data_IF_431402912082
#
_entry.id   IF_431402912082
#
_cell.length_a   1.000
_cell.length_b   1.000
_cell.length_c   1.000
_cell.angle_alpha   90.00
_cell.angle_beta   90.00
_cell.angle_gamma   90.00
#
_symmetry.space_group_name_H-M   'P 1'
#
loop_
_entity.id
_entity.type
_entity.pdbx_description
1 polymer ?
#
# COMPACT_ATOMS: atom_id res chain seq x y z
N UNK A 1 -13.30 -32.51 88.02
CA UNK A 1 -13.26 -31.78 87.65
C UNK A 1 -13.66 -31.82 85.54
N UNK A 2 -14.76 -31.16 85.27
CA UNK A 2 -14.52 -31.36 83.76
C UNK A 2 -13.77 -30.72 82.92
N UNK A 3 -13.64 -31.30 81.35
CA UNK A 3 -13.70 -30.71 80.52
C UNK A 3 -13.45 -31.70 79.27
N UNK A 4 -14.69 -31.25 78.21
CA UNK A 4 -14.53 -32.71 76.96
C UNK A 4 -13.77 -32.10 75.82
N UNK A 5 -13.28 -33.22 75.16
CA UNK A 5 -12.74 -33.64 73.89
C UNK A 5 -13.57 -32.92 73.23
N UNK A 6 -13.68 -32.40 71.78
CA UNK A 6 -14.55 -32.32 70.64
C UNK A 6 -13.91 -34.01 69.40
N UNK A 7 -14.45 -34.12 69.50
CA UNK A 7 -14.92 -35.63 68.27
C UNK A 7 -14.68 -35.13 66.66
N UNK A 8 -13.09 -34.95 66.72
CA UNK A 8 -13.00 -34.81 65.31
C UNK A 8 -13.37 -36.59 64.81
N UNK A 9 -14.76 -36.58 63.77
CA UNK A 9 -15.26 -38.04 63.24
C UNK A 9 -14.40 -38.26 62.21
N UNK A 10 -14.42 -39.23 61.75
CA UNK A 10 -13.33 -40.57 61.16
C UNK A 10 -13.67 -40.23 59.49
N UNK A 11 -13.07 -38.97 58.81
CA UNK A 11 -13.44 -38.86 56.97
C UNK A 11 -12.29 -40.22 56.92
N UNK A 12 -13.64 -41.26 56.53
CA UNK A 12 -12.95 -42.46 55.20
C UNK A 12 -11.80 -41.98 54.22
N UNK A 13 -10.83 -42.05 54.14
CA UNK A 13 -9.79 -41.62 53.10
C UNK A 13 -10.50 -41.98 51.93
N UNK A 14 -11.25 -43.22 51.41
CA UNK A 14 -11.84 -43.23 50.24
C UNK A 14 -12.73 -41.87 49.73
N UNK A 15 -13.74 -41.32 50.97
CA UNK A 15 -14.49 -40.06 50.53
C UNK A 15 -13.74 -39.03 49.97
N UNK A 16 -12.59 -38.65 50.47
CA UNK A 16 -11.30 -37.20 50.13
C UNK A 16 -10.83 -37.85 48.68
N UNK A 17 -10.76 -39.20 48.23
CA UNK A 17 -10.35 -39.29 47.29
C UNK A 17 -12.04 -39.24 46.15
N UNK A 18 -12.85 -39.10 46.37
CA UNK A 18 -13.86 -39.41 45.79
C UNK A 18 -14.27 -37.78 44.94
N UNK A 19 -13.95 -37.14 46.36
CA UNK A 19 -13.50 -35.27 45.88
C UNK A 19 -13.01 -34.82 45.19
N UNK A 20 -11.56 -34.84 45.34
CA UNK A 20 -10.62 -34.55 44.11
C UNK A 20 -10.86 -35.19 42.94
N UNK A 21 -11.27 -36.56 42.80
CA UNK A 21 -11.80 -37.03 41.39
C UNK A 21 -12.45 -35.94 40.54
N UNK A 22 -14.11 -35.45 41.42
CA UNK A 22 -14.70 -34.99 40.83
C UNK A 22 -14.19 -33.59 41.01
N UNK A 23 -13.77 -32.84 41.78
CA UNK A 23 -13.23 -31.56 41.40
C UNK A 23 -12.11 -31.23 40.41
N UNK A 24 -11.18 -32.56 39.91
CA UNK A 24 -10.46 -32.17 39.01
C UNK A 24 -10.82 -32.25 37.86
N UNK A 25 -12.27 -33.13 37.94
CA UNK A 25 -12.71 -33.59 36.38
C UNK A 25 -13.39 -31.92 35.84
N UNK A 26 -13.63 -31.66 36.67
CA UNK A 26 -14.61 -30.09 36.60
C UNK A 26 -13.59 -28.92 36.15
N UNK A 27 -12.33 -29.19 35.90
CA UNK A 27 -11.48 -27.76 35.56
C UNK A 27 -10.82 -28.51 34.21
N UNK A 28 -11.07 -29.46 33.26
CA UNK A 28 -10.58 -30.10 32.03
C UNK A 28 -11.74 -29.32 31.05
N UNK A 29 -11.44 -27.62 31.14
CA UNK A 29 -12.69 -27.10 29.92
C UNK A 29 -11.96 -27.23 29.09
N UNK A 30 -12.30 -28.15 28.17
CA UNK A 30 -12.35 -28.78 26.67
C UNK A 30 -12.44 -27.78 25.90
N UNK A 31 -11.78 -26.64 25.27
CA UNK A 31 -12.23 -25.94 24.99
C UNK A 31 -11.97 -26.06 22.74
N UNK A 32 -13.25 -26.81 22.88
CA UNK A 32 -13.64 -27.45 21.69
C UNK A 32 -13.21 -25.63 20.82
N UNK A 33 -11.97 -25.54 20.06
CA UNK A 33 -12.06 -25.13 19.44
C UNK A 33 -12.55 -25.46 17.43
N UNK A 34 -13.83 -24.92 17.83
CA UNK A 34 -14.31 -25.29 16.06
C UNK A 34 -13.51 -24.17 15.12
N UNK A 35 -12.19 -24.57 14.46
CA UNK A 35 -11.55 -23.82 13.49
C UNK A 35 -12.01 -23.85 12.14
N UNK A 36 -13.11 -24.51 12.11
CA UNK A 36 -14.15 -24.77 10.49
C UNK A 36 -15.31 -24.04 10.40
N UNK A 37 -15.07 -22.70 9.96
CA UNK A 37 -16.35 -22.27 9.26
C UNK A 37 -16.94 -22.82 7.93
N UNK A 38 -18.21 -23.25 7.95
CA UNK A 38 -18.91 -24.00 7.15
C UNK A 38 -19.89 -22.75 6.31
N UNK A 39 -19.77 -22.46 4.76
CA UNK A 39 -20.21 -21.54 3.98
C UNK A 39 -21.50 -22.52 3.21
N UNK A 40 -22.48 -23.00 3.90
CA UNK A 40 -23.54 -23.16 2.13
C UNK A 40 -23.55 -22.36 1.40
N UNK A 41 -23.44 -23.30 -0.02
CA UNK A 41 -23.46 -22.04 -0.75
C UNK A 41 -24.64 -22.01 -1.22
N UNK A 42 -25.91 -22.63 -0.96
CA UNK A 42 -27.25 -22.21 -1.43
C UNK A 42 -27.75 -20.59 -0.37
N UNK A 43 -26.63 -20.13 -0.08
CA UNK A 43 -26.83 -18.99 0.23
C UNK A 43 -26.51 -17.90 -0.64
N UNK A 44 -26.06 -18.32 -1.85
CA UNK A 44 -25.30 -17.68 -2.68
C UNK A 44 -26.20 -17.35 -3.68
N UNK A 45 -26.71 -15.69 -3.92
CA UNK A 45 -27.31 -15.39 -5.05
C UNK A 45 -26.69 -15.91 -6.32
N UNK A 46 -26.93 -16.39 -6.88
CA UNK A 46 -26.55 -17.32 -8.65
C UNK A 46 -27.76 -16.78 -9.32
N UNK A 47 -27.26 -15.67 -10.29
CA UNK A 47 -28.32 -15.10 -11.53
C UNK A 47 -28.96 -16.62 -12.34
N UNK A 48 -28.30 -17.53 -12.29
CA UNK A 48 -28.53 -18.74 -12.20
C UNK A 48 -29.10 -19.73 -11.96
N UNK A 49 -30.72 -19.65 -11.69
CA UNK A 49 -31.38 -20.99 -10.80
C UNK A 49 -30.98 -22.14 -11.70
N UNK A 50 -30.51 -22.95 -10.74
CA UNK A 50 -29.91 -24.60 -11.18
C UNK A 50 -28.09 -24.78 -10.94
N UNK A 51 -27.75 -24.68 -9.57
CA UNK A 51 -26.70 -25.62 -9.41
C UNK A 51 -25.80 -25.48 -9.65
N UNK A 52 -24.79 -24.47 -9.87
CA UNK A 52 -23.30 -24.30 -9.30
C UNK A 52 -23.28 -24.46 -8.29
N UNK A 53 -22.85 -26.15 -7.55
CA UNK A 53 -22.28 -25.85 -6.85
C UNK A 53 -20.57 -25.40 -6.65
N UNK A 54 -20.41 -24.09 -6.04
CA UNK A 54 -19.29 -23.31 -6.07
C UNK A 54 -18.73 -23.96 -4.52
N UNK A 55 -17.49 -24.69 -5.21
CA UNK A 55 -16.90 -24.60 -3.76
C UNK A 55 -16.11 -23.43 -2.86
N UNK A 56 -16.90 -23.43 -1.81
CA UNK A 56 -16.57 -22.71 -0.85
C UNK A 56 -15.82 -22.99 0.44
N UNK A 57 -15.04 -23.88 0.19
CA UNK A 57 -13.91 -24.56 1.18
C UNK A 57 -13.07 -23.75 1.54
N UNK A 58 -12.39 -23.41 0.52
CA UNK A 58 -11.61 -21.57 0.58
C UNK A 58 -11.93 -21.04 1.70
N UNK A 59 -13.07 -20.51 1.59
CA UNK A 59 -13.48 -19.67 2.75
C UNK A 59 -13.47 -19.93 4.09
N UNK A 60 -13.70 -21.33 4.36
CA UNK A 60 -13.89 -21.73 5.72
C UNK A 60 -12.32 -21.52 6.14
N UNK A 61 -11.45 -21.26 6.01
CA UNK A 61 -9.63 -21.01 6.30
C UNK A 61 -9.78 -19.33 6.82
N UNK A 62 -9.28 -18.84 7.73
CA UNK A 62 -9.33 -17.51 8.33
C UNK A 62 -8.15 -16.93 7.02
N UNK A 63 -8.68 -16.06 6.91
CA UNK A 63 -7.50 -15.05 5.66
C UNK A 63 -7.51 -15.78 4.08
N UNK A 64 -8.35 -17.13 3.84
CA UNK A 64 -8.11 -17.45 2.61
C UNK A 64 -9.06 -16.89 1.14
N UNK A 65 -8.87 -16.65 0.45
CA UNK A 65 -9.15 -15.68 -0.47
C UNK A 65 -9.02 -16.21 -1.96
N UNK A 66 -9.52 -16.38 -2.92
CA UNK A 66 -9.23 -17.25 -4.38
C UNK A 66 -8.56 -16.31 -4.90
N UNK A 67 -7.59 -17.34 -5.95
CA UNK A 67 -6.65 -16.32 -6.74
C UNK A 67 -7.16 -15.64 -8.02
N UNK A 68 -6.55 -15.03 -8.53
CA UNK A 68 -7.59 -14.17 -9.42
C UNK A 68 -6.93 -12.50 -9.56
N UNK A 69 -7.40 -11.85 -10.30
CA UNK A 69 -7.41 -10.44 -10.26
C UNK A 69 -7.99 -9.62 -9.49
N UNK A 70 -7.32 -8.31 -9.02
CA UNK A 70 -7.41 -7.69 -7.57
C UNK A 70 -7.30 -6.23 -8.12
N UNK A 71 -8.25 -5.32 -8.08
CA UNK A 71 -7.66 -4.07 -8.29
C UNK A 71 -7.44 -3.31 -6.62
N UNK A 72 -5.82 -2.96 -6.74
CA UNK A 72 -5.15 -2.62 -5.01
C UNK A 72 -4.62 -1.35 -5.74
N UNK A 73 -4.79 -0.72 -4.02
CA UNK A 73 -3.92 -0.04 -3.81
C UNK A 73 -2.18 -0.30 -3.76
N UNK A 74 -0.88 -0.01 -3.91
CA UNK A 74 0.21 -0.35 -4.05
C UNK A 74 1.07 0.34 -3.15
N UNK A 75 0.91 0.04 -1.90
CA UNK A 75 1.92 0.43 -1.04
C UNK A 75 3.45 0.30 -1.25
N UNK A 76 4.11 1.24 -1.41
CA UNK A 76 6.02 1.00 -1.11
C UNK A 76 6.63 1.91 0.07
N UNK A 77 6.69 1.04 1.26
CA UNK A 77 7.50 1.23 2.40
C UNK A 77 6.43 2.29 3.11
N UNK A 78 5.17 2.22 3.29
CA UNK A 78 4.26 2.85 3.66
C UNK A 78 3.57 4.09 3.08
N UNK A 79 4.26 4.31 1.48
CA UNK A 79 3.49 5.58 1.08
C UNK A 79 2.74 4.46 -0.57
N UNK A 80 1.06 5.33 -0.53
CA UNK A 80 0.89 5.25 -1.53
C UNK A 80 1.58 5.30 -3.20
N UNK A 81 2.01 4.66 -3.96
CA UNK A 81 2.40 4.47 -5.32
C UNK A 81 1.28 4.75 -6.10
N UNK A 82 0.65 3.97 -6.24
CA UNK A 82 -0.42 4.23 -7.59
C UNK A 82 -1.31 3.02 -7.09
N UNK A 83 -2.80 2.94 -8.18
CA UNK A 83 -3.90 1.74 -8.15
C UNK A 83 -3.38 1.12 -9.50
N UNK A 84 -3.68 -0.28 -9.02
CA UNK A 84 -3.32 -1.23 -10.80
C UNK A 84 -4.24 -2.03 -10.36
N UNK A 85 -4.86 -3.16 -10.94
CA UNK A 85 -5.31 -4.50 -11.54
C UNK A 85 -3.84 -5.24 -11.22
N UNK A 86 -3.92 -6.01 -10.18
CA UNK A 86 -2.72 -7.45 -10.12
C UNK A 86 -3.14 -8.62 -10.06
N UNK A 87 -2.82 -9.69 -10.79
CA UNK A 87 -2.91 -11.01 -10.68
C UNK A 87 -2.43 -11.27 -9.29
N UNK A 88 -3.02 -12.40 -8.73
CA UNK A 88 -2.76 -12.95 -7.28
C UNK A 88 -2.84 -14.65 -7.52
N UNK A 89 -1.71 -14.65 -7.09
CA UNK A 89 -2.01 -16.96 -7.17
C UNK A 89 -1.52 -17.24 -5.95
N UNK A 90 -2.16 -18.20 -5.86
CA UNK A 90 -2.00 -18.95 -4.14
C UNK A 90 -0.68 -19.78 -4.17
N UNK A 91 0.13 -19.53 -2.90
CA UNK A 91 1.03 -20.61 -2.42
C UNK A 91 0.59 -21.67 -2.12
N UNK A 92 1.85 -22.41 -1.25
CA UNK A 92 1.71 -23.76 -0.47
C UNK A 92 0.83 -23.86 0.47
N UNK A 93 0.59 -22.47 1.06
CA UNK A 93 0.13 -22.40 2.61
C UNK A 93 -1.33 -21.81 2.21
N UNK A 94 -2.12 -21.58 0.69
CA UNK A 94 -3.12 -20.87 0.30
C UNK A 94 -3.16 -19.18 0.56
N UNK A 95 -1.89 -18.63 0.45
CA UNK A 95 -1.99 -16.99 0.80
C UNK A 95 -1.63 -16.52 -0.75
N UNK A 96 -2.27 -15.84 -0.88
CA UNK A 96 -1.77 -14.76 -2.20
C UNK A 96 -1.03 -13.76 -2.36
N UNK A 97 -0.02 -14.12 -3.45
CA UNK A 97 0.79 -13.63 -3.81
C UNK A 97 0.88 -13.20 -5.21
N UNK A 98 1.47 -11.67 -4.68
CA UNK A 98 0.93 -10.90 -6.00
C UNK A 98 2.11 -11.11 -7.06
N UNK A 99 1.73 -10.89 -8.48
CA UNK A 99 2.23 -11.02 -9.82
C UNK A 99 2.99 -10.00 -10.68
N UNK A 100 3.95 -9.41 -10.28
CA UNK A 100 4.46 -8.39 -10.48
C UNK A 100 5.22 -8.47 -11.82
N UNK A 101 5.08 -7.44 -12.62
CA UNK A 101 6.03 -7.56 -13.80
C UNK A 101 7.70 -6.83 -13.76
N UNK A 102 8.46 -7.05 -14.07
CA UNK A 102 9.50 -6.07 -13.67
C UNK A 102 9.08 -4.65 -14.41
N UNK A 103 8.63 -4.34 -15.21
CA UNK A 103 8.44 -3.06 -16.12
C UNK A 103 7.74 -2.43 -14.36
N UNK A 104 6.71 -3.30 -13.78
CA UNK A 104 5.73 -3.00 -13.02
C UNK A 104 6.64 -2.12 -11.68
N UNK A 105 7.62 -2.88 -11.36
CA UNK A 105 9.13 -2.84 -10.29
C UNK A 105 9.38 -1.55 -10.87
N UNK A 106 9.81 -1.19 -12.00
CA UNK A 106 10.68 -0.10 -12.22
C UNK A 106 9.56 0.94 -11.74
N UNK A 107 8.43 1.05 -12.18
CA UNK A 107 7.59 1.86 -11.86
C UNK A 107 7.33 2.47 -10.56
N UNK A 108 7.50 1.11 -9.86
CA UNK A 108 7.59 1.21 -8.30
C UNK A 108 8.84 1.99 -7.55
N UNK A 109 9.82 2.26 -8.39
CA UNK A 109 10.70 2.73 -7.75
C UNK A 109 11.97 1.63 -7.41
N UNK A 110 11.89 0.35 -7.74
CA UNK A 110 12.80 -0.47 -7.37
C UNK A 110 14.05 -0.67 -8.47
N UNK A 111 15.52 -0.77 -8.18
CA UNK A 111 16.48 -0.82 -8.99
C UNK A 111 16.63 -2.31 -9.19
N UNK A 112 15.89 -2.72 -10.25
CA UNK A 112 15.99 -3.94 -11.32
C UNK A 112 17.64 -4.17 -11.30
N UNK A 113 17.85 -3.32 -11.97
CA UNK A 113 19.47 -2.95 -12.83
C UNK A 113 20.91 -3.63 -11.82
N UNK A 114 20.22 -4.01 -10.29
CA UNK A 114 21.25 -3.93 -9.80
C UNK A 114 21.13 -5.47 -8.85
N UNK A 115 20.22 -6.19 -9.92
CA UNK A 115 20.39 -7.69 -9.15
C UNK A 115 20.34 -8.19 -10.92
N UNK A 116 21.26 -8.93 -10.80
CA UNK A 116 21.63 -9.27 -12.69
C UNK A 116 20.85 -10.73 -12.99
N UNK A 117 20.17 -11.22 -11.83
CA UNK A 117 19.05 -12.37 -12.12
C UNK A 117 17.65 -12.00 -12.88
N UNK A 118 17.57 -10.35 -12.66
CA UNK A 118 15.96 -9.76 -13.19
C UNK A 118 17.16 -8.66 -14.05
N UNK A 119 18.22 -8.75 -14.39
CA UNK A 119 18.26 -7.78 -15.60
C UNK A 119 18.33 -8.00 -16.85
N UNK A 120 18.56 -9.15 -17.10
CA UNK A 120 18.57 -10.23 -18.18
C UNK A 120 17.03 -10.81 -18.43
N UNK A 121 16.03 -10.55 -18.04
CA UNK A 121 14.65 -10.57 -18.13
C UNK A 121 13.83 -9.89 -18.86
N UNK A 122 12.82 -10.49 -19.51
CA UNK A 122 12.30 -9.86 -20.51
C UNK A 122 11.26 -8.67 -19.23
N UNK A 123 10.97 -7.29 -19.78
CA UNK A 123 10.49 -6.59 -19.10
C UNK A 123 8.64 -7.00 -18.71
N UNK A 124 7.95 -7.88 -19.55
CA UNK A 124 6.75 -8.72 -19.26
C UNK A 124 6.95 -9.73 -18.41
N UNK A 125 8.27 -10.10 -17.89
CA UNK A 125 8.48 -11.14 -17.49
C UNK A 125 7.64 -10.82 -15.63
N UNK A 126 6.96 -11.62 -15.47
CA UNK A 126 6.12 -11.73 -13.89
C UNK A 126 6.95 -12.64 -12.51
N UNK A 127 7.12 -11.38 -11.50
CA UNK A 127 7.91 -11.83 -10.58
C UNK A 127 6.97 -12.32 -9.39
N UNK A 128 6.37 -13.68 -8.57
CA UNK A 128 5.61 -14.05 -7.63
C UNK A 128 6.98 -13.81 -6.23
N UNK A 129 7.56 -14.46 -5.98
CA UNK A 129 8.44 -14.65 -5.14
C UNK A 129 9.50 -13.07 -5.05
N UNK A 130 9.05 -12.01 -4.62
CA UNK A 130 9.73 -10.59 -4.58
C UNK A 130 10.85 -11.10 -3.35
N UNK A 131 10.50 -11.33 -2.40
CA UNK A 131 11.72 -12.02 -1.43
C UNK A 131 13.01 -12.92 -1.85
N UNK A 132 12.98 -13.61 -2.75
CA UNK A 132 13.94 -14.24 -4.05
C UNK A 132 14.33 -13.25 -4.98
N UNK A 133 13.81 -12.35 -5.64
CA UNK A 133 13.98 -11.53 -6.22
C UNK A 133 15.40 -10.28 -5.87
N UNK A 134 14.60 -9.99 -4.47
CA UNK A 134 15.09 -8.83 -4.26
C UNK A 134 15.07 -9.26 -2.32
N UNK A 135 16.39 -9.30 -1.77
CA UNK A 135 16.34 -9.90 -0.82
C UNK A 135 16.37 -9.29 0.40
N UNK A 136 15.00 -9.52 1.22
CA UNK A 136 14.89 -8.66 2.72
C UNK A 136 13.46 -8.19 1.78
N UNK A 137 12.51 -8.39 0.55
CA UNK A 137 11.71 -7.23 0.48
C UNK A 137 10.38 -8.88 0.86
N UNK A 138 9.01 -8.13 1.70
CA UNK A 138 8.44 -8.47 1.77
C UNK A 138 6.94 -7.86 1.45
N UNK A 139 5.79 -9.04 1.02
CA UNK A 139 4.84 -8.15 0.34
C UNK A 139 3.56 -9.28 1.22
N UNK A 140 2.73 -7.80 1.42
CA UNK A 140 1.68 -8.10 2.05
C UNK A 140 0.23 -8.06 1.17
N UNK A 141 -0.53 -8.81 1.77
CA UNK A 141 -1.93 -8.26 0.61
C UNK A 141 -3.09 -8.72 2.02
N UNK A 142 -3.23 -6.85 1.94
CA UNK A 142 -4.71 -6.98 2.48
C UNK A 142 -5.95 -6.62 1.98
N UNK A 143 -6.06 -7.44 1.35
CA UNK A 143 -7.70 -7.79 0.83
C UNK A 143 -9.02 -6.93 1.71
N UNK A 144 -9.21 -6.79 2.74
CA UNK A 144 -10.32 -6.24 3.53
C UNK A 144 -10.19 -4.66 2.89
N UNK A 145 -9.27 -3.90 2.48
CA UNK A 145 -8.76 -2.75 2.52
C UNK A 145 -8.29 -2.42 0.44
N UNK A 146 -8.18 -3.57 -0.07
CA UNK A 146 -8.01 -3.41 -1.39
C UNK A 146 -6.40 -3.26 -1.87
N UNK A 147 -5.62 -3.75 -0.34
CA UNK A 147 -4.52 -2.98 -0.24
C UNK A 147 -3.27 -3.89 -0.34
N UNK A 148 -2.13 -3.75 -1.37
CA UNK A 148 -1.11 -4.03 -1.42
C UNK A 148 0.23 -3.62 -0.88
N UNK A 149 0.90 -4.26 0.46
CA UNK A 149 2.06 -3.60 1.22
C UNK A 149 3.00 -4.16 0.85
N UNK A 150 4.20 -3.21 -0.09
CA UNK A 150 5.63 -3.78 0.04
C UNK A 150 6.17 -3.50 0.70
N UNK A 151 7.31 -3.91 1.85
CA UNK A 151 8.28 -3.33 2.41
C UNK A 151 9.65 -3.85 1.33
N UNK A 152 10.22 -2.55 1.15
CA UNK A 152 11.58 -2.85 0.02
C UNK A 152 12.59 -2.74 0.75
N UNK A 153 13.84 -3.16 1.06
CA UNK A 153 15.16 -2.14 1.19
C UNK A 153 15.56 -1.46 0.40
N UNK A 154 15.54 0.19 1.34
CA UNK A 154 16.02 1.19 0.49
C UNK A 154 17.40 1.19 -0.11
N UNK A 155 18.21 0.15 -0.25
CA UNK A 155 19.47 -0.45 -1.19
C UNK A 155 18.93 -0.62 -2.32
N UNK A 156 17.78 -1.39 -2.72
CA UNK A 156 16.80 -1.55 -3.39
C UNK A 156 16.07 -0.73 -4.01
N UNK A 157 15.80 0.51 -3.94
CA UNK A 157 14.73 1.82 -4.23
C UNK A 157 15.72 2.91 -4.70
N UNK A 158 15.24 3.05 -6.24
CA UNK A 158 15.57 4.48 -6.37
C UNK A 158 15.25 5.85 -5.03
N UNK A 159 16.43 6.55 -4.78
CA UNK A 159 16.44 7.45 -3.86
C UNK A 159 16.33 8.60 -4.01
N UNK A 160 14.70 9.00 -4.54
CA UNK A 160 14.47 10.23 -4.87
C UNK A 160 15.12 11.46 -2.78
N UNK A 161 15.49 12.05 -3.60
CA UNK A 161 16.01 13.21 -2.97
C UNK A 161 14.46 13.95 -1.81
N UNK A 162 14.49 14.44 -0.68
CA UNK A 162 13.49 14.77 -0.59
C UNK A 162 13.06 16.32 -0.97
N UNK A 163 11.62 15.99 -1.36
CA UNK A 163 11.22 17.11 -2.61
C UNK A 163 11.34 16.96 -4.00
N UNK A 164 11.83 15.56 -4.70
CA UNK A 164 11.78 15.18 -5.84
C UNK A 164 10.86 15.14 -6.62
N UNK A 165 10.85 15.75 -7.84
CA UNK A 165 9.51 15.92 -8.51
C UNK A 165 10.22 15.05 -10.12
N UNK A 166 9.40 14.05 -10.13
CA UNK A 166 9.95 13.56 -11.51
C UNK A 166 9.41 14.12 -12.83
N UNK A 167 10.52 13.96 -13.67
CA UNK A 167 10.28 14.65 -14.79
C UNK A 167 9.29 14.59 -15.89
N UNK A 168 8.23 13.10 -15.62
CA UNK A 168 6.82 12.92 -16.17
C UNK A 168 5.61 13.73 -15.71
N UNK A 169 6.03 14.34 -14.46
CA UNK A 169 5.22 15.10 -14.14
C UNK A 169 5.43 16.71 -14.62
N UNK A 170 6.94 17.03 -14.81
CA UNK A 170 6.85 18.53 -15.60
C UNK A 170 5.92 19.06 -16.86
N UNK A 171 5.64 19.80 -16.55
CA UNK A 171 4.18 20.88 -17.24
C UNK A 171 5.12 21.77 -18.06
N UNK A 172 5.33 21.77 -19.27
CA UNK A 172 5.50 22.75 -20.41
C UNK A 172 4.86 23.98 -20.12
N UNK A 173 3.74 24.25 -19.45
CA UNK A 173 2.74 24.73 -19.71
C UNK A 173 2.29 24.99 -20.89
N UNK A 174 0.95 26.17 -20.91
CA UNK A 174 0.12 26.32 -22.28
C UNK A 174 0.57 27.16 -23.18
N UNK A 175 0.44 27.34 -24.29
CA UNK A 175 1.30 28.04 -25.26
C UNK A 175 0.72 29.69 -25.20
N UNK A 176 1.15 30.51 -25.27
CA UNK A 176 1.18 31.90 -24.88
C UNK A 176 1.53 32.83 -25.39
N UNK A 177 1.25 33.90 -25.99
CA UNK A 177 1.82 35.19 -26.15
C UNK A 177 1.61 36.49 -25.10
N UNK A 178 2.23 37.02 -24.41
CA UNK A 178 1.92 37.99 -23.42
C UNK A 178 2.88 39.29 -23.97
N UNK A 179 2.63 40.31 -23.33
CA UNK A 179 3.30 41.62 -23.19
C UNK A 179 3.53 42.50 -21.35
N UNK A 180 3.90 42.76 -21.28
CA UNK A 180 4.85 43.20 -20.13
C UNK A 180 4.90 44.81 -20.19
N UNK A 181 4.25 46.10 -19.94
CA UNK A 181 4.74 46.88 -19.35
C UNK A 181 5.12 47.90 -18.43
N UNK A 182 6.08 48.81 -18.55
CA UNK A 182 6.19 49.45 -17.25
C UNK A 182 6.81 50.82 -17.86
N UNK A 183 5.81 51.96 -17.57
CA UNK A 183 5.59 52.91 -17.70
C UNK A 183 6.17 54.01 -17.19
N UNK A 184 6.93 54.87 -16.63
CA UNK A 184 7.43 55.96 -15.89
C UNK A 184 7.56 57.49 -16.56
N UNK A 185 7.78 58.23 -15.63
CA UNK A 185 8.28 59.65 -16.16
C UNK A 185 8.68 60.34 -14.83
N UNK A 186 9.62 61.89 -15.14
CA UNK A 186 9.64 62.59 -14.65
C UNK A 186 9.80 64.26 -14.99
N UNK A 187 9.41 65.33 -14.16
CA UNK A 187 9.56 66.01 -14.40
C UNK A 187 9.87 67.28 -13.24
N UNK A 188 11.22 68.01 -13.82
CA UNK A 188 12.06 68.55 -12.58
C UNK A 188 11.69 69.74 -13.42
N UNK A 189 11.69 71.05 -12.03
CA UNK A 189 11.33 72.18 -12.65
C UNK A 189 12.55 72.80 -11.61
N UNK A 190 13.65 74.35 -12.44
CA UNK A 190 14.35 74.60 -11.43
C UNK A 190 14.51 75.81 -12.26
N UNK A 191 14.67 77.25 -12.10
CA UNK A 191 15.00 78.69 -11.76
C UNK A 191 14.04 78.97 -13.16
N UNK A 192 12.74 78.68 -13.45
CA UNK A 192 11.94 79.27 -14.89
C UNK A 192 12.08 77.75 -15.23
N UNK A 193 13.23 76.85 -15.90
CA UNK A 193 13.26 76.17 -16.79
C UNK A 193 12.85 74.63 -16.12
N UNK A 194 11.93 73.92 -17.02
CA UNK A 194 10.84 73.04 -16.47
C UNK A 194 11.66 71.50 -17.83
N UNK A 195 12.12 70.51 -17.46
CA UNK A 195 12.57 69.18 -18.19
C UNK A 195 11.66 68.24 -17.60
N UNK A 196 11.17 67.35 -18.69
CA UNK A 196 10.70 66.08 -18.75
C UNK A 196 11.37 65.23 -19.33
N UNK A 197 11.36 63.58 -18.35
CA UNK A 197 12.00 62.99 -19.22
C UNK A 197 10.59 61.12 -19.12
N UNK A 198 10.70 60.78 -19.91
CA UNK A 198 9.63 60.13 -20.23
C UNK A 198 10.28 58.40 -20.73
N UNK A 199 9.87 57.44 -19.96
CA UNK A 199 10.45 56.00 -19.95
C UNK A 199 9.47 54.84 -20.24
N UNK A 200 9.57 54.26 -21.17
CA UNK A 200 8.52 53.07 -21.53
C UNK A 200 9.44 52.20 -21.80
N UNK A 201 9.34 50.97 -20.22
CA UNK A 201 9.88 49.57 -20.85
C UNK A 201 8.51 48.23 -21.20
N UNK A 202 9.03 47.91 -22.29
CA UNK A 202 8.10 46.71 -22.93
C UNK A 202 8.86 45.33 -22.93
N UNK A 203 7.83 44.19 -22.11
CA UNK A 203 8.88 43.29 -22.14
C UNK A 203 7.54 41.86 -22.73
N UNK A 204 7.87 41.48 -23.80
CA UNK A 204 6.92 40.44 -24.36
C UNK A 204 7.75 39.08 -24.65
N UNK A 205 6.72 38.07 -24.52
CA UNK A 205 6.87 37.09 -24.81
C UNK A 205 6.39 36.09 -24.78
N UNK A 206 6.83 34.78 -25.70
CA UNK A 206 5.74 33.83 -26.34
C UNK A 206 6.30 32.63 -25.92
N UNK A 207 5.19 31.41 -25.47
CA UNK A 207 5.86 30.21 -24.61
C UNK A 207 5.21 29.31 -25.69
N UNK A 208 5.89 28.52 -26.24
CA UNK A 208 5.51 27.34 -27.05
C UNK A 208 6.30 26.02 -26.36
N UNK A 209 5.45 25.00 -26.10
CA UNK A 209 5.82 23.59 -25.53
C UNK A 209 7.35 24.27 -24.51
N UNK A 210 8.19 23.58 -24.52
CA UNK A 210 9.52 23.94 -23.92
C UNK A 210 10.23 25.36 -24.52
N UNK A 211 9.81 25.86 -25.41
CA UNK A 211 10.67 27.30 -26.04
C UNK A 211 10.17 28.59 -24.95
N UNK A 212 10.71 29.10 -24.62
CA UNK A 212 10.20 30.34 -23.85
C UNK A 212 11.59 31.39 -24.81
N UNK A 213 10.61 32.48 -25.64
CA UNK A 213 11.68 33.50 -26.05
C UNK A 213 10.84 35.12 -25.21
N UNK A 214 11.55 35.82 -25.09
CA UNK A 214 11.79 36.67 -24.61
C UNK A 214 12.72 37.75 -25.25
N UNK A 215 11.76 39.19 -25.26
CA UNK A 215 12.10 40.49 -25.99
C UNK A 215 12.09 41.61 -24.99
N UNK A 216 13.42 42.65 -25.00
CA UNK A 216 13.16 43.37 -23.74
C UNK A 216 13.38 45.07 -25.35
N UNK A 217 12.70 45.70 -24.50
CA UNK A 217 12.75 47.36 -25.23
C UNK A 217 12.45 48.14 -23.94
N UNK A 218 13.12 49.42 -24.67
CA UNK A 218 12.83 50.43 -23.84
C UNK A 218 13.01 51.76 -24.61
#
# INVERSE_FOLDING_TARGET
MVQSTPHFSDIKPLALWLHCAIVSGCLASVHARADVFYFDPTLLETEKSGQSSVDLSVFSQENSQLPGEYIVDIYVNKKKIVQRKIPFIADKNHQLIPQLTLEQLRELGVKIENYPQLEKLDDLTTIGNLAQAIPGTVSEFDINHGRLNLSVPQIALYRDARGYVAPSRWDDGIPVLFTHYTFSGSQNQYDGDSNQHQYLNMQNGVNLGPWRLRNYST
#
